data_IF_836923759372
#
_entry.id   IF_836923759372
#
_cell.length_a   1.000
_cell.length_b   1.000
_cell.length_c   1.000
_cell.angle_alpha   90.00
_cell.angle_beta   90.00
_cell.angle_gamma   90.00
#
_symmetry.space_group_name_H-M   'P 1'
#
loop_
_entity.id
_entity.type
_entity.pdbx_description
1 polymer ?
#
# COMPACT_ATOMS: atom_id res chain seq x y z
N UNK A 1 41.87 -19.35 16.04
CA UNK A 1 42.70 -18.09 16.13
C UNK A 1 41.94 -18.29 17.96
N UNK A 2 42.65 -18.16 18.75
CA UNK A 2 41.80 -18.04 20.17
C UNK A 2 41.78 -16.80 20.66
N UNK A 3 40.66 -15.92 20.95
CA UNK A 3 40.99 -15.08 21.18
C UNK A 3 41.14 -14.52 22.81
N UNK A 4 42.27 -14.29 23.59
CA UNK A 4 41.99 -13.94 24.71
C UNK A 4 41.82 -12.74 25.03
N UNK A 5 40.83 -12.85 26.07
CA UNK A 5 39.99 -11.57 26.14
C UNK A 5 41.24 -11.20 27.40
N UNK A 6 41.57 -9.60 28.12
CA UNK A 6 42.34 -9.37 28.93
C UNK A 6 41.30 -9.97 30.25
N UNK A 7 41.88 -10.39 31.57
CA UNK A 7 41.41 -10.34 32.70
C UNK A 7 40.96 -9.15 33.48
N UNK A 8 40.25 -8.43 33.53
CA UNK A 8 40.27 -7.41 33.74
C UNK A 8 40.28 -7.85 35.59
N UNK A 9 40.90 -6.86 36.32
CA UNK A 9 41.28 -7.54 38.01
C UNK A 9 39.89 -6.41 38.67
N UNK A 10 39.63 -7.08 39.56
CA UNK A 10 38.35 -6.42 40.52
C UNK A 10 39.19 -5.23 41.25
N UNK A 11 38.91 -4.31 41.05
CA UNK A 11 38.65 -3.13 41.66
C UNK A 11 38.22 -1.44 41.29
N UNK A 12 37.41 -1.31 40.95
CA UNK A 12 36.83 0.04 40.86
C UNK A 12 35.56 0.24 41.19
N UNK A 13 35.31 1.38 42.03
CA UNK A 13 34.61 1.48 42.93
C UNK A 13 34.40 2.74 42.03
N UNK A 14 33.92 3.01 40.97
CA UNK A 14 32.92 3.92 40.15
C UNK A 14 31.40 2.72 39.44
N UNK A 15 30.21 3.15 40.51
CA UNK A 15 29.71 2.60 39.81
C UNK A 15 28.74 2.73 38.45
N UNK A 16 29.71 2.15 37.38
CA UNK A 16 29.11 1.93 35.75
C UNK A 16 29.02 0.83 36.38
N UNK A 17 27.91 0.45 35.57
CA UNK A 17 27.52 -0.95 35.27
C UNK A 17 28.07 -1.66 34.08
N UNK A 18 29.47 -1.96 34.51
CA UNK A 18 30.69 -2.78 33.92
C UNK A 18 29.39 -4.56 33.43
N UNK A 19 29.50 -4.54 32.02
CA UNK A 19 28.89 -5.90 31.74
C UNK A 19 29.62 -6.65 31.51
N UNK A 20 29.90 -7.45 32.19
CA UNK A 20 30.90 -8.35 32.71
C UNK A 20 30.78 -9.92 31.78
N UNK A 21 29.58 -10.01 31.52
CA UNK A 21 29.43 -11.24 30.94
C UNK A 21 28.90 -11.25 29.43
N UNK A 22 29.71 -11.87 28.52
CA UNK A 22 29.46 -11.47 27.13
C UNK A 22 28.11 -12.17 26.70
N UNK A 23 27.65 -12.88 27.31
CA UNK A 23 26.27 -13.72 27.20
C UNK A 23 24.95 -12.23 27.39
N UNK A 24 25.32 -11.04 28.32
CA UNK A 24 24.00 -9.80 28.63
C UNK A 24 24.29 -9.18 27.14
N UNK A 25 25.70 -8.73 26.79
CA UNK A 25 26.03 -8.22 25.73
C UNK A 25 25.18 -8.54 24.21
N UNK A 26 25.39 -9.95 24.02
CA UNK A 26 24.92 -10.63 22.71
C UNK A 26 23.24 -10.29 22.68
N UNK A 27 22.68 -10.89 24.15
CA UNK A 27 21.16 -10.58 24.25
C UNK A 27 20.38 -9.24 23.88
N UNK A 28 21.61 -8.00 24.35
CA UNK A 28 21.09 -7.03 24.31
C UNK A 28 20.64 -6.49 22.98
N UNK A 29 22.13 -6.60 22.11
CA UNK A 29 22.39 -6.96 20.74
C UNK A 29 20.66 -7.58 19.84
N UNK A 30 20.39 -8.82 20.58
CA UNK A 30 19.62 -9.82 19.73
C UNK A 30 18.11 -8.89 19.86
N UNK A 31 17.98 -8.86 21.13
CA UNK A 31 16.94 -7.38 21.60
C UNK A 31 17.04 -6.58 20.77
N UNK A 32 17.94 -5.71 20.68
CA UNK A 32 17.93 -4.14 19.87
C UNK A 32 17.43 -4.93 18.51
N UNK A 33 17.88 -5.84 17.94
CA UNK A 33 17.70 -6.18 16.40
C UNK A 33 16.11 -6.12 16.29
N UNK A 34 15.58 -7.20 17.14
CA UNK A 34 13.91 -7.41 17.15
C UNK A 34 13.09 -6.20 17.64
N UNK A 35 13.91 -5.63 18.42
CA UNK A 35 12.97 -3.99 18.12
C UNK A 35 12.50 -3.41 16.96
N UNK A 36 14.15 -3.33 16.60
CA UNK A 36 14.22 -2.46 15.12
C UNK A 36 13.73 -2.98 14.34
N UNK A 37 13.29 -4.65 14.16
CA UNK A 37 12.23 -5.03 12.94
C UNK A 37 11.08 -4.76 13.18
N UNK A 38 10.76 -5.04 14.62
CA UNK A 38 9.46 -4.73 14.74
C UNK A 38 8.92 -3.33 14.27
N UNK A 39 9.66 -2.27 14.62
CA UNK A 39 9.28 -0.75 14.09
C UNK A 39 9.31 -0.58 12.66
N UNK A 40 10.12 -1.12 12.17
CA UNK A 40 10.11 -1.23 10.82
C UNK A 40 9.10 -1.83 10.01
N UNK A 41 8.07 -3.12 10.82
CA UNK A 41 7.39 -3.31 10.26
C UNK A 41 5.94 -2.71 10.19
N UNK A 42 5.57 -2.12 11.58
CA UNK A 42 4.91 -0.98 12.14
C UNK A 42 5.16 0.08 10.80
N UNK A 43 6.04 0.26 10.74
CA UNK A 43 6.42 1.79 9.49
C UNK A 43 6.02 1.20 8.26
N UNK A 44 6.01 0.14 7.41
CA UNK A 44 5.61 0.04 6.14
C UNK A 44 4.68 -0.43 6.05
N UNK A 45 3.45 -0.85 7.00
CA UNK A 45 2.05 -1.11 7.43
C UNK A 45 1.19 0.23 7.52
N UNK A 46 1.83 1.17 8.24
CA UNK A 46 1.53 2.18 8.19
C UNK A 46 1.57 3.21 7.06
N UNK A 47 2.75 2.97 6.24
CA UNK A 47 3.20 3.52 4.77
C UNK A 47 1.76 3.17 3.42
N UNK A 48 1.67 2.08 4.00
CA UNK A 48 0.82 1.21 3.24
C UNK A 48 -0.48 1.44 3.02
N UNK A 49 -1.03 1.83 4.62
CA UNK A 49 -2.59 2.50 4.76
C UNK A 49 -2.55 3.88 4.70
N UNK A 50 -1.67 4.63 4.58
CA UNK A 50 -1.45 5.89 4.08
C UNK A 50 -1.52 6.23 2.39
N UNK A 51 -0.80 5.33 2.31
CA UNK A 51 -0.80 5.33 0.65
C UNK A 51 -2.44 4.96 0.15
N UNK A 52 -2.78 4.61 0.34
CA UNK A 52 -3.88 3.53 0.30
C UNK A 52 -5.25 4.72 0.65
N UNK A 53 -5.50 5.59 1.51
CA UNK A 53 -5.86 6.23 2.45
C UNK A 53 -6.19 7.50 1.27
N UNK A 54 -4.98 8.11 0.92
CA UNK A 54 -4.87 9.02 0.14
C UNK A 54 -5.37 8.85 -1.58
N UNK A 55 -4.95 7.34 -2.40
CA UNK A 55 -5.91 7.03 -3.16
C UNK A 55 -7.56 7.01 -3.33
N UNK A 56 -8.09 6.29 -2.36
CA UNK A 56 -9.03 6.17 -1.82
C UNK A 56 -9.80 8.03 -1.93
N UNK A 57 -9.42 8.52 -1.00
CA UNK A 57 -10.10 10.30 -1.39
C UNK A 57 -9.74 10.50 -2.88
N UNK A 58 -8.63 10.56 -3.50
CA UNK A 58 -8.12 10.74 -4.72
C UNK A 58 -9.74 10.46 -5.90
N UNK A 59 -10.22 9.10 -5.06
CA UNK A 59 -11.48 8.62 -5.97
C UNK A 59 -12.61 8.81 -5.80
N UNK A 60 -12.35 9.12 -4.67
CA UNK A 60 -13.98 9.46 -3.68
C UNK A 60 -13.81 11.03 -4.69
N UNK A 61 -13.07 12.28 -4.92
CA UNK A 61 -12.94 13.03 -5.46
C UNK A 61 -13.44 13.54 -6.62
N UNK A 62 -13.19 12.50 -7.74
CA UNK A 62 -13.37 11.96 -8.94
C UNK A 62 -14.27 12.08 -9.36
N UNK A 63 -15.32 12.71 -11.02
CA UNK A 63 -16.59 12.82 -10.85
C UNK A 63 -15.97 12.29 -12.37
N UNK A 64 -17.12 11.34 -13.12
CA UNK A 64 -17.28 10.98 -14.10
C UNK A 64 -18.57 10.88 -14.43
N UNK A 65 -18.75 11.04 -16.32
CA UNK A 65 -19.90 11.12 -16.67
C UNK A 65 -19.72 10.71 -18.56
N UNK A 66 -19.70 9.70 -18.64
CA UNK A 66 -19.04 9.57 -20.06
C UNK A 66 -19.00 8.07 -20.83
N UNK A 67 -19.36 7.58 -21.65
CA UNK A 67 -18.71 6.52 -22.89
C UNK A 67 -17.54 6.43 -23.07
N UNK A 68 -17.37 4.74 -22.65
CA UNK A 68 -16.24 4.66 -23.12
C UNK A 68 -15.75 3.15 -24.29
N UNK A 69 -14.84 4.22 -25.13
CA UNK A 69 -14.60 3.99 -26.71
C UNK A 69 -13.41 2.94 -26.41
N UNK A 70 -13.03 2.72 -25.31
CA UNK A 70 -11.71 1.69 -25.28
C UNK A 70 -11.03 1.27 -24.01
N UNK A 71 -10.26 0.71 -23.70
CA UNK A 71 -9.76 -0.03 -22.81
C UNK A 71 -8.67 -0.95 -22.96
N UNK A 72 -7.42 -0.52 -22.36
CA UNK A 72 -5.90 -0.89 -22.06
C UNK A 72 -5.34 -1.05 -21.08
N UNK A 73 -3.74 -1.51 -21.11
CA UNK A 73 -3.10 -1.40 -20.01
C UNK A 73 -1.78 -0.76 -20.89
N UNK A 74 -1.26 0.01 -19.90
CA UNK A 74 0.09 0.72 -20.58
C UNK A 74 1.19 -0.22 -20.04
N UNK A 75 1.67 -0.73 -20.69
CA UNK A 75 3.29 -1.36 -20.45
C UNK A 75 3.93 -0.57 -20.52
N UNK A 76 4.34 0.86 -20.64
CA UNK A 76 5.21 1.57 -19.99
C UNK A 76 5.44 1.50 -18.77
N UNK A 77 4.46 1.23 -18.13
CA UNK A 77 3.81 2.09 -17.09
C UNK A 77 2.77 0.60 -16.16
N UNK A 78 4.17 -0.08 -15.90
CA UNK A 78 3.57 -2.10 -14.94
C UNK A 78 2.25 -1.98 -15.33
N UNK A 79 1.92 -1.99 -16.90
CA UNK A 79 0.56 -2.41 -17.02
C UNK A 79 -0.74 -1.91 -16.09
N UNK A 80 -0.23 -0.98 -15.79
CA UNK A 80 -1.62 -0.07 -15.48
C UNK A 80 -2.99 -0.08 -16.59
N UNK A 81 -4.07 -0.35 -16.13
CA UNK A 81 -5.34 -0.17 -16.92
C UNK A 81 -5.24 1.18 -17.10
N UNK A 82 -6.31 1.00 -17.82
CA UNK A 82 -7.12 2.49 -18.62
C UNK A 82 -8.25 2.32 -19.37
N UNK A 83 -8.80 3.13 -19.48
CA UNK A 83 -10.28 3.24 -20.14
C UNK A 83 -9.47 4.80 -20.97
N UNK A 84 -10.76 4.83 -21.97
CA UNK A 84 -10.40 5.65 -23.02
C UNK A 84 -11.88 6.02 -23.18
N UNK A 85 -12.38 7.71 -22.63
CA UNK A 85 -13.64 8.19 -22.97
C UNK A 85 -14.37 8.82 -24.14
N UNK A 86 -15.60 9.07 -24.49
CA UNK A 86 -15.56 9.79 -25.63
C UNK A 86 -15.01 10.55 -26.25
N UNK A 87 -15.19 11.52 -25.47
CA UNK A 87 -14.05 12.86 -25.30
C UNK A 87 -12.21 12.92 -26.12
N UNK A 88 -12.09 11.31 -26.03
CA UNK A 88 -10.82 10.66 -25.91
C UNK A 88 -9.81 10.63 -24.82
N UNK A 89 -10.44 11.39 -24.01
CA UNK A 89 -9.67 11.48 -22.56
C UNK A 89 -8.90 9.49 -22.39
N UNK A 90 -7.85 9.73 -21.85
CA UNK A 90 -7.49 8.44 -21.15
C UNK A 90 -7.63 8.99 -19.48
N UNK A 91 -8.16 7.63 -19.13
CA UNK A 91 -8.49 7.61 -17.72
C UNK A 91 -7.99 6.40 -16.95
N UNK A 92 -6.79 6.19 -16.24
CA UNK A 92 -6.54 4.65 -15.25
C UNK A 92 -7.43 5.02 -13.91
N UNK A 93 -7.72 3.40 -14.34
CA UNK A 93 -8.33 2.72 -13.42
C UNK A 93 -7.48 1.55 -12.26
N UNK A 94 -8.39 1.12 -11.38
CA UNK A 94 -8.21 0.02 -10.41
C UNK A 94 -8.31 -1.12 -12.01
N UNK A 95 -7.36 -1.72 -11.28
CA UNK A 95 -7.90 -3.55 -12.25
C UNK A 95 -8.99 -3.75 -11.71
N UNK A 96 -9.85 -4.44 -10.52
CA UNK A 96 -10.90 -4.65 -10.49
C UNK A 96 -12.44 -4.04 -10.76
N UNK A 97 -11.75 -2.54 -11.46
CA UNK A 97 -13.00 -1.83 -11.91
C UNK A 97 -12.84 -2.20 -13.19
N UNK A 98 -11.59 -2.13 -13.90
CA UNK A 98 -11.03 -2.46 -15.30
C UNK A 98 -11.79 -3.90 -16.03
N UNK A 99 -11.76 -4.79 -14.75
CA UNK A 99 -12.39 -6.35 -15.09
C UNK A 99 -14.19 -6.07 -15.33
N UNK A 100 -14.34 -5.15 -14.41
CA UNK A 100 -15.89 -4.86 -14.66
C UNK A 100 -16.82 -4.36 -16.04
N UNK A 101 -15.76 -3.56 -16.56
CA UNK A 101 -15.83 -2.37 -17.73
C UNK A 101 -15.86 -3.05 -19.03
N UNK A 102 -16.87 -2.92 -19.89
CA UNK A 102 -16.34 -3.14 -21.12
C UNK A 102 -16.68 -1.86 -22.73
N UNK A 103 -15.95 -2.27 -23.50
CA UNK A 103 -16.30 -1.22 -24.63
C UNK A 103 -17.09 -1.04 -25.06
N UNK A 104 -18.04 0.29 -24.79
CA UNK A 104 -19.46 0.74 -25.65
C UNK A 104 -20.49 0.93 -24.09
N UNK A 105 -19.70 0.63 -22.62
CA UNK A 105 -20.28 1.30 -21.56
C UNK A 105 -20.12 2.32 -21.48
N UNK A 106 -21.23 3.18 -20.50
CA UNK A 106 -21.38 4.38 -20.08
C UNK A 106 -21.05 4.61 -18.89
N UNK A 107 -19.94 5.09 -18.37
CA UNK A 107 -19.82 5.02 -16.89
C UNK A 107 -20.60 6.51 -16.29
N UNK A 108 -21.09 6.34 -15.04
CA UNK A 108 -20.83 7.63 -14.39
C UNK A 108 -21.00 7.69 -13.02
N UNK A 109 -20.03 8.64 -12.09
CA UNK A 109 -19.57 8.94 -11.00
C UNK A 109 -19.61 10.06 -10.48
N UNK A 110 -20.11 10.40 -9.26
CA UNK A 110 -20.18 12.06 -8.67
C UNK A 110 -19.23 12.02 -7.58
N UNK A 111 -18.85 13.30 -7.65
CA UNK A 111 -17.97 13.60 -6.53
C UNK A 111 -18.13 13.28 -5.26
N UNK A 112 -17.62 12.77 -4.21
CA UNK A 112 -18.26 12.31 -2.97
C UNK A 112 -18.82 10.97 -3.13
N UNK A 113 -19.25 10.39 -4.37
CA UNK A 113 -20.18 9.15 -4.24
C UNK A 113 -18.77 7.95 -4.12
N UNK A 114 -19.31 7.06 -3.58
CA UNK A 114 -18.43 6.01 -3.24
C UNK A 114 -18.77 4.75 -4.29
N UNK A 115 -19.44 4.78 -5.62
CA UNK A 115 -20.24 4.04 -6.07
C UNK A 115 -20.10 4.43 -7.48
N UNK A 116 -19.26 3.54 -8.23
CA UNK A 116 -19.12 3.58 -9.89
C UNK A 116 -20.64 2.72 -10.36
N UNK A 117 -21.61 3.93 -11.40
CA UNK A 117 -22.59 2.92 -12.18
C UNK A 117 -21.84 2.78 -13.46
N UNK A 118 -22.30 1.64 -13.90
CA UNK A 118 -21.82 1.17 -15.54
C UNK A 118 -22.72 0.95 -15.83
N UNK A 119 -23.36 1.58 -17.39
CA UNK A 119 -24.03 1.22 -18.12
C UNK A 119 -23.88 0.42 -19.02
N UNK A 120 -24.72 -0.59 -19.13
CA UNK A 120 -24.35 -1.76 -20.13
C UNK A 120 -25.70 -1.69 -20.96
N UNK A 121 -25.85 -1.55 -22.21
CA UNK A 121 -27.53 -1.77 -22.73
C UNK A 121 -28.70 -1.07 -21.52
N UNK A 122 -29.76 -2.49 -21.31
CA UNK A 122 -30.21 -2.08 -20.49
C UNK A 122 -30.21 -2.56 -18.74
N UNK A 123 -28.63 -3.00 -18.52
CA UNK A 123 -28.22 -3.11 -17.39
C UNK A 123 -27.54 -2.02 -16.51
N UNK A 124 -27.56 -2.11 -15.21
CA UNK A 124 -27.12 -0.93 -14.66
C UNK A 124 -26.13 -1.86 -13.60
N UNK A 125 -24.78 -1.65 -13.75
CA UNK A 125 -23.62 -2.53 -12.97
C UNK A 125 -23.33 -1.45 -11.57
N UNK A 126 -23.30 -1.79 -10.68
CA UNK A 126 -22.86 -0.46 -9.08
C UNK A 126 -21.56 -1.30 -9.17
N UNK A 127 -20.59 -0.44 -8.92
CA UNK A 127 -19.36 -0.84 -8.39
C UNK A 127 -19.41 0.17 -7.48
N UNK A 128 -18.66 -0.76 -6.35
CA UNK A 128 -17.95 -0.21 -4.49
C UNK A 128 -16.66 0.08 -4.87
N UNK A 129 -16.34 1.34 -4.62
CA UNK A 129 -14.77 1.53 -4.45
C UNK A 129 -13.81 0.96 -3.38
N UNK A 130 -14.20 0.78 -2.04
CA UNK A 130 -13.93 0.16 -1.41
C UNK A 130 -14.07 -1.40 -1.48
N UNK A 131 -14.25 -2.01 -2.30
CA UNK A 131 -13.53 -3.69 -3.11
C UNK A 131 -12.23 -2.98 -3.69
N UNK A 132 -11.97 -2.00 -4.10
CA UNK A 132 -10.47 -2.15 -4.68
C UNK A 132 -9.54 -1.76 -3.76
N UNK A 133 -10.17 -1.43 -2.78
CA UNK A 133 -8.94 -0.66 -1.83
C UNK A 133 -9.50 -1.95 -0.04
N UNK A 134 -9.81 -2.86 -0.30
CA UNK A 134 -10.46 -4.01 0.94
C UNK A 134 -8.88 -4.73 0.68
N UNK A 135 -8.24 -5.30 1.44
CA UNK A 135 -7.29 -5.89 1.55
C UNK A 135 -8.07 -7.71 1.39
N UNK A 136 -7.22 -8.19 0.61
CA UNK A 136 -7.66 -9.38 0.33
C UNK A 136 -7.07 -10.01 1.30
N UNK A 137 -8.12 -10.32 2.56
CA UNK A 137 -7.02 -11.33 3.79
C UNK A 137 -6.73 -12.71 3.34
#
# INVERSE_FOLDING_TARGET
MLFRYPKYSKEDKTGELIFTDNRYFVMAVVIAILVFMLIWQLKEKTNDENIRNASLTREMDYSVFDRIIGKGKDKSNRDIPYIVLSNKKQEYISSNLWDCIEKGDSISKKEGEQYYYIFRGNKVIKYDLYISYKKLE
#
